data_IF_293213070016
#
_entry.id   IF_293213070016
#
_cell.length_a   1.000
_cell.length_b   1.000
_cell.length_c   1.000
_cell.angle_alpha   90.00
_cell.angle_beta   90.00
_cell.angle_gamma   90.00
#
_symmetry.space_group_name_H-M   'P 1'
#
loop_
_entity.id
_entity.type
_entity.pdbx_description
1 polymer ?
#
# COMPACT_ATOMS: atom_id res chain seq x y z
N UNK A 1 -12.72 6.54 -7.42
CA UNK A 1 -12.10 5.81 -8.16
C UNK A 1 -11.07 5.32 -6.84
N UNK A 2 -10.61 5.91 -6.08
CA UNK A 2 -9.80 5.58 -4.92
C UNK A 2 -10.15 4.32 -3.53
N UNK A 3 -11.66 4.23 -3.64
CA UNK A 3 -12.70 3.49 -3.30
C UNK A 3 -12.41 1.84 -3.26
N UNK A 4 -12.93 2.08 -4.53
CA UNK A 4 -12.92 0.81 -5.21
C UNK A 4 -11.80 -0.08 -5.54
N UNK A 5 -10.64 0.99 -5.25
CA UNK A 5 -9.15 0.03 -5.02
C UNK A 5 -8.75 -0.53 -3.91
N UNK A 6 -9.48 0.76 -3.16
CA UNK A 6 -9.47 -0.02 -1.25
C UNK A 6 -10.43 -1.77 -1.07
N UNK A 7 -11.36 -1.33 -1.67
CA UNK A 7 -12.46 -2.64 -1.76
C UNK A 7 -11.64 -3.88 -2.52
N UNK A 8 -11.12 -4.00 -3.69
CA UNK A 8 -10.33 -4.65 -3.92
C UNK A 8 -9.20 -5.28 -3.22
N UNK A 9 -8.44 -4.27 -2.95
CA UNK A 9 -7.43 -5.07 -2.06
C UNK A 9 -7.80 -5.79 -0.70
N UNK A 10 -8.95 -5.12 -0.49
CA UNK A 10 -9.60 -5.91 1.05
C UNK A 10 -9.91 -7.21 0.64
N UNK A 11 -11.01 -7.34 -0.65
CA UNK A 11 -11.14 -8.58 -1.16
C UNK A 11 -10.12 -9.75 -1.51
N UNK A 12 -8.98 -9.08 -1.67
CA UNK A 12 -7.60 -9.94 -2.28
C UNK A 12 -7.25 -10.63 -1.47
N UNK A 13 -7.19 -9.48 0.27
CA UNK A 13 -6.71 -9.89 1.53
C UNK A 13 -8.23 -10.86 2.13
N UNK A 14 -8.74 -10.76 2.03
CA UNK A 14 -9.66 -11.97 2.59
C UNK A 14 -9.20 -13.30 1.79
N UNK A 15 -9.08 -13.23 0.51
CA UNK A 15 -8.98 -14.36 -0.16
C UNK A 15 -7.62 -14.66 0.33
N UNK A 16 -6.64 -14.34 0.46
CA UNK A 16 -5.31 -15.22 0.60
C UNK A 16 -4.94 -15.19 2.03
N UNK A 17 -6.24 -15.24 3.37
CA UNK A 17 -6.20 -15.21 4.49
C UNK A 17 -6.84 -16.82 4.39
N UNK A 18 -8.19 -16.64 3.42
CA UNK A 18 -8.96 -17.84 3.43
C UNK A 18 -7.77 -19.11 2.57
N UNK A 19 -7.17 -18.28 1.34
CA UNK A 19 -5.92 -19.77 0.87
C UNK A 19 -5.26 -20.46 1.88
N UNK A 20 -4.74 -19.45 2.29
CA UNK A 20 -3.81 -19.93 3.85
C UNK A 20 -4.44 -21.25 4.46
N UNK A 21 -5.61 -21.78 4.27
CA UNK A 21 -6.35 -22.05 5.45
C UNK A 21 -6.22 -23.99 4.51
N UNK A 22 -5.97 -24.11 3.40
CA UNK A 22 -6.08 -25.06 2.87
C UNK A 22 -5.27 -26.05 3.27
N UNK A 23 -5.16 -27.02 2.73
CA UNK A 23 -3.81 -28.04 2.69
C UNK A 23 -3.00 -27.96 2.03
N UNK A 24 -3.03 -27.86 0.93
CA UNK A 24 -2.33 -26.98 -0.59
C UNK A 24 -2.58 -25.57 -0.84
N UNK A 25 -1.82 -25.02 0.28
CA UNK A 25 -1.75 -23.23 -0.37
C UNK A 25 -1.38 -23.35 -1.28
N UNK A 26 -1.58 -22.39 -2.26
CA UNK A 26 -1.32 -21.70 -3.87
C UNK A 26 -0.22 -21.17 -3.38
N UNK A 27 1.13 -21.05 -3.74
CA UNK A 27 2.37 -20.17 -3.54
C UNK A 27 2.37 -18.78 -4.05
N UNK A 28 1.46 -18.83 -5.62
CA UNK A 28 1.60 -17.44 -6.17
C UNK A 28 0.98 -16.63 -5.05
N UNK A 29 -0.39 -16.96 -4.52
CA UNK A 29 -1.04 -16.30 -4.15
C UNK A 29 -0.50 -15.99 -2.57
N UNK A 30 0.22 -16.64 -2.18
CA UNK A 30 0.80 -16.16 -0.88
C UNK A 30 2.25 -15.48 -0.96
N UNK A 31 2.87 -15.56 -2.19
CA UNK A 31 3.81 -14.42 -2.54
C UNK A 31 3.04 -12.88 -3.07
N UNK A 32 1.69 -13.02 -3.47
CA UNK A 32 1.33 -11.55 -3.60
C UNK A 32 0.38 -11.09 -2.46
N UNK A 33 0.31 -11.97 -1.14
CA UNK A 33 -0.16 -11.43 -0.16
C UNK A 33 0.75 -10.83 0.67
N UNK A 34 1.81 -11.37 0.21
CA UNK A 34 3.07 -11.00 1.22
C UNK A 34 3.32 -9.50 0.50
N UNK A 35 3.08 -9.13 -1.15
CA UNK A 35 3.68 -8.09 -1.79
C UNK A 35 2.57 -7.16 -1.54
N UNK A 36 0.98 -7.55 -1.41
CA UNK A 36 0.45 -6.47 -0.45
C UNK A 36 0.29 -5.87 0.44
N UNK A 37 0.77 -7.01 1.28
CA UNK A 37 1.14 -6.57 2.52
C UNK A 37 1.80 -5.45 2.92
N UNK A 38 3.17 -5.90 1.87
CA UNK A 38 4.21 -4.56 2.17
C UNK A 38 3.75 -3.40 1.47
N UNK A 39 3.02 -3.17 0.31
CA UNK A 39 2.54 -2.55 -0.52
C UNK A 39 1.81 -1.74 0.47
N UNK A 40 0.74 -2.00 1.29
CA UNK A 40 -0.24 -1.38 1.72
C UNK A 40 0.73 -1.22 3.15
N UNK A 41 1.30 -1.32 3.80
CA UNK A 41 2.28 -0.97 4.62
C UNK A 41 3.24 0.35 4.24
N UNK A 42 3.52 0.12 2.66
CA UNK A 42 4.43 1.18 2.78
C UNK A 42 3.35 2.35 1.82
N UNK A 43 2.39 2.02 1.55
CA UNK A 43 0.90 3.58 1.31
C UNK A 43 0.41 4.11 2.60
N UNK A 44 0.56 3.35 3.76
CA UNK A 44 0.53 3.92 5.01
C UNK A 44 1.20 4.91 5.49
N UNK A 45 2.73 4.33 5.46
CA UNK A 45 3.87 4.79 6.21
C UNK A 45 3.88 6.57 5.38
N UNK A 46 3.42 6.26 4.22
CA UNK A 46 3.36 7.48 3.83
C UNK A 46 2.55 9.08 3.88
N UNK A 47 1.15 7.92 4.59
CA UNK A 47 0.49 8.87 4.74
C UNK A 47 0.27 9.47 6.31
N UNK A 48 1.68 9.33 7.21
CA UNK A 48 2.15 10.01 8.18
C UNK A 48 2.03 11.11 8.09
N UNK A 49 1.54 12.04 9.35
CA UNK A 49 2.09 13.24 9.35
C UNK A 49 3.00 14.25 8.55
N UNK A 50 4.38 13.73 9.62
CA UNK A 50 5.43 13.90 9.63
C UNK A 50 6.11 13.40 8.01
N UNK A 51 5.36 12.48 7.20
CA UNK A 51 6.19 12.47 5.21
C UNK A 51 5.09 13.30 4.87
N UNK A 52 3.86 13.45 5.15
CA UNK A 52 3.17 14.12 4.58
C UNK A 52 4.05 15.64 4.33
N UNK A 53 4.68 16.37 5.85
CA UNK A 53 4.94 17.60 6.03
C UNK A 53 6.56 17.79 5.72
N UNK A 54 7.14 16.85 5.55
CA UNK A 54 8.48 16.58 4.48
C UNK A 54 8.25 17.02 3.33
N UNK A 55 7.27 16.02 2.44
CA UNK A 55 6.83 15.97 0.99
C UNK A 55 6.19 17.66 0.64
N UNK A 56 5.63 18.08 1.44
CA UNK A 56 5.18 19.79 1.09
C UNK A 56 6.06 21.01 1.34
N UNK A 57 7.13 19.99 2.25
CA UNK A 57 8.65 21.67 2.07
C UNK A 57 9.67 21.01 1.19
N UNK A 58 9.69 20.08 0.95
CA UNK A 58 10.62 19.79 -0.50
C UNK A 58 10.03 20.53 -1.72
N UNK A 59 8.68 20.41 -1.82
CA UNK A 59 7.80 21.05 -3.21
C UNK A 59 7.74 22.33 -3.20
N UNK A 60 7.98 22.95 -1.97
CA UNK A 60 8.00 24.99 -1.47
C UNK A 60 9.62 24.86 -1.92
N UNK A 61 10.49 24.54 -1.38
CA UNK A 61 11.42 25.02 -1.47
C UNK A 61 12.01 24.54 -3.46
N UNK A 62 11.60 23.47 -3.86
CA UNK A 62 12.09 23.58 -5.21
C UNK A 62 11.30 24.78 -6.29
N UNK A 63 10.06 25.36 -5.72
CA UNK A 63 9.39 26.41 -6.72
C UNK A 63 10.08 27.82 -6.21
N UNK A 64 10.88 27.82 -5.27
CA UNK A 64 11.25 29.23 -4.52
C UNK A 64 12.89 29.25 -5.44
N UNK A 65 13.56 28.21 -5.62
CA UNK A 65 14.50 28.07 -5.96
C UNK A 65 14.53 28.15 -7.94
N UNK A 66 13.46 28.18 -8.20
CA UNK A 66 13.22 28.24 -10.33
C UNK A 66 12.45 29.63 -10.35
N UNK A 67 12.87 30.35 -9.27
CA UNK A 67 12.36 31.90 -9.86
C UNK A 67 13.21 33.26 -9.84
#
# INVERSE_FOLDING_TARGET
MKTFLWLAAFALMIWAVVEQTRPEPNLYVQIAGIAAFFFAMYSLSQRTPSEQEKQNQSDKEENDEEV
#
